data_IF_654359153043
#
_entry.id   IF_654359153043
#
_cell.length_a   1.000
_cell.length_b   1.000
_cell.length_c   1.000
_cell.angle_alpha   90.00
_cell.angle_beta   90.00
_cell.angle_gamma   90.00
#
_symmetry.space_group_name_H-M   'P 1'
#
loop_
_entity.id
_entity.type
_entity.pdbx_description
1 polymer ?
#
# COMPACT_ATOMS: atom_id res chain seq x y z
N UNK A 1 35.77 -21.01 4.93
CA UNK A 1 35.96 -20.94 3.25
C UNK A 1 35.70 -22.13 2.68
N UNK A 2 34.76 -22.02 1.24
CA UNK A 2 34.51 -23.36 0.97
C UNK A 2 35.29 -24.11 0.26
N UNK A 3 35.18 -25.27 0.44
CA UNK A 3 36.29 -26.59 0.18
C UNK A 3 36.59 -27.06 -1.37
N UNK A 4 35.68 -26.39 -2.44
CA UNK A 4 35.45 -26.55 -3.13
C UNK A 4 36.15 -25.68 -4.33
N UNK A 5 37.20 -24.75 -3.66
CA UNK A 5 37.99 -23.68 -4.47
C UNK A 5 39.25 -24.23 -5.27
N UNK A 6 39.38 -25.44 -4.76
CA UNK A 6 40.70 -26.11 -4.87
C UNK A 6 41.60 -27.17 -6.07
N UNK A 7 40.35 -27.52 -6.83
CA UNK A 7 40.42 -28.46 -8.00
C UNK A 7 39.74 -28.10 -9.30
N UNK A 8 39.17 -27.52 -9.35
CA UNK A 8 38.38 -26.49 -10.56
C UNK A 8 38.18 -25.44 -10.29
N UNK A 9 39.12 -24.19 -11.03
CA UNK A 9 38.08 -22.72 -11.07
C UNK A 9 37.11 -22.52 -11.52
N UNK A 10 36.06 -23.40 -10.47
CA UNK A 10 34.29 -22.92 -10.91
C UNK A 10 34.18 -21.83 -10.53
N UNK A 11 33.64 -20.50 -11.21
CA UNK A 11 33.08 -19.55 -10.81
C UNK A 11 31.87 -19.56 -9.56
N UNK A 12 32.00 -18.52 -8.59
CA UNK A 12 31.41 -18.77 -7.87
C UNK A 12 30.33 -17.44 -7.41
N UNK A 13 29.32 -17.65 -8.02
CA UNK A 13 27.56 -16.90 -8.04
C UNK A 13 27.38 -16.55 -6.31
N UNK A 14 27.40 -15.35 -6.01
CA UNK A 14 26.98 -14.50 -4.91
C UNK A 14 25.32 -14.37 -5.36
N UNK A 15 24.40 -14.72 -4.37
CA UNK A 15 22.98 -14.25 -3.96
C UNK A 15 22.46 -13.99 -2.77
N UNK A 16 21.36 -12.91 -2.69
CA UNK A 16 21.23 -12.00 -1.94
C UNK A 16 21.03 -10.98 -2.03
N UNK A 17 19.59 -10.68 -2.31
CA UNK A 17 18.90 -9.30 -1.91
C UNK A 17 19.63 -8.18 -2.53
N UNK A 18 20.34 -8.67 -3.25
CA UNK A 18 20.89 -7.11 -4.20
C UNK A 18 19.97 -6.70 -4.90
N UNK A 19 20.13 -5.18 -4.78
CA UNK A 19 19.50 -4.34 -5.40
C UNK A 19 20.10 -3.14 -6.63
N UNK A 20 21.29 -2.34 -5.60
CA UNK A 20 21.93 -1.24 -5.87
C UNK A 20 23.20 -1.97 -6.50
N UNK A 21 23.93 -0.93 -7.25
CA UNK A 21 25.40 -1.06 -7.40
C UNK A 21 26.11 -1.81 -6.15
N UNK A 22 26.15 -0.87 -5.02
CA UNK A 22 26.88 -1.05 -3.99
C UNK A 22 26.34 -2.35 -2.94
N UNK A 23 25.29 -2.98 -3.26
CA UNK A 23 24.61 -4.71 -3.33
C UNK A 23 25.71 -5.80 -3.76
N UNK A 24 25.97 -5.13 -5.07
CA UNK A 24 26.93 -6.00 -5.96
C UNK A 24 28.28 -6.45 -5.61
N UNK A 25 28.95 -4.56 -5.38
CA UNK A 25 30.18 -4.89 -5.22
C UNK A 25 30.79 -4.98 -3.77
N UNK A 26 29.53 -5.00 -2.51
CA UNK A 26 29.98 -5.52 -1.28
C UNK A 26 29.98 -7.31 -1.93
N UNK A 27 29.65 -7.99 -2.92
CA UNK A 27 29.24 -9.30 -2.80
C UNK A 27 30.54 -10.05 -3.75
N UNK A 28 31.08 -9.08 -4.46
CA UNK A 28 32.23 -8.89 -5.34
C UNK A 28 33.76 -8.59 -4.57
N UNK A 29 33.60 -7.71 -3.23
CA UNK A 29 35.00 -7.77 -2.31
C UNK A 29 34.62 -8.67 -1.52
N UNK A 30 33.32 -9.49 -1.00
CA UNK A 30 33.44 -10.88 -0.37
C UNK A 30 34.29 -12.10 -1.38
N UNK A 31 34.71 -12.16 -2.66
CA UNK A 31 35.36 -12.91 -3.27
C UNK A 31 34.50 -13.49 -4.06
N UNK A 32 33.19 -13.65 -4.04
CA UNK A 32 32.36 -14.08 -5.27
C UNK A 32 33.03 -13.47 -6.87
N UNK A 33 32.97 -14.38 -7.70
CA UNK A 33 33.30 -13.77 -9.10
C UNK A 33 32.05 -13.36 -10.04
N UNK A 34 30.71 -13.72 -9.42
CA UNK A 34 29.91 -13.10 -10.27
C UNK A 34 28.31 -13.02 -8.86
N UNK A 35 27.60 -11.72 -9.21
CA UNK A 35 26.18 -11.67 -8.56
C UNK A 35 25.12 -12.06 -9.67
N UNK A 36 24.18 -12.74 -8.65
CA UNK A 36 22.79 -12.54 -9.55
C UNK A 36 21.76 -11.81 -8.86
N UNK A 37 20.89 -11.07 -9.92
CA UNK A 37 19.88 -10.23 -9.12
C UNK A 37 18.77 -10.77 -9.77
N UNK A 38 17.63 -11.07 -9.05
CA UNK A 38 16.89 -11.40 -9.13
C UNK A 38 15.52 -10.68 -9.15
N UNK A 39 14.77 -10.02 -8.27
CA UNK A 39 13.83 -9.56 -7.61
C UNK A 39 14.02 -7.82 -8.11
N UNK A 40 15.13 -7.44 -8.41
CA UNK A 40 15.50 -6.36 -8.89
C UNK A 40 15.59 -6.29 -10.54
N UNK A 41 15.28 -7.41 -11.26
CA UNK A 41 15.29 -7.71 -12.79
C UNK A 41 13.53 -7.59 -12.72
N UNK A 42 13.33 -8.18 -11.76
CA UNK A 42 11.69 -8.78 -12.18
C UNK A 42 10.96 -7.37 -11.67
N UNK A 43 11.29 -6.33 -11.05
CA UNK A 43 10.73 -5.50 -10.81
C UNK A 43 11.33 -4.35 -12.00
N UNK A 44 12.31 -4.38 -12.16
CA UNK A 44 12.83 -3.47 -13.34
C UNK A 44 13.60 -4.05 -14.35
N UNK A 45 13.30 -4.35 -15.75
CA UNK A 45 13.39 -4.90 -16.86
C UNK A 45 14.77 -4.56 -17.37
N UNK A 46 15.15 -2.82 -17.11
CA UNK A 46 16.17 -2.52 -17.68
C UNK A 46 16.75 -1.97 -16.44
N UNK A 47 17.05 -2.89 -15.22
CA UNK A 47 17.81 -2.81 -14.08
C UNK A 47 19.38 -2.21 -14.33
N UNK A 48 19.81 -3.37 -14.98
CA UNK A 48 21.32 -2.89 -15.58
C UNK A 48 21.85 -1.82 -16.43
N UNK A 49 20.63 -0.82 -17.15
CA UNK A 49 21.37 0.22 -17.37
C UNK A 49 21.05 1.13 -16.85
N UNK A 50 19.48 1.63 -15.47
CA UNK A 50 19.64 2.29 -14.76
C UNK A 50 20.56 2.23 -13.49
N UNK A 51 21.59 0.77 -13.24
CA UNK A 51 22.68 1.03 -12.25
C UNK A 51 23.71 1.64 -12.88
N UNK A 52 24.01 1.36 -13.96
CA UNK A 52 25.18 2.02 -15.03
C UNK A 52 25.03 3.29 -15.02
N UNK A 53 23.70 3.92 -15.20
CA UNK A 53 23.49 4.82 -15.09
C UNK A 53 23.54 6.22 -13.33
N UNK A 54 24.35 4.94 -12.62
CA UNK A 54 24.24 5.27 -10.93
C UNK A 54 22.89 5.83 -10.42
N UNK A 55 21.94 5.30 -10.62
CA UNK A 55 20.36 5.39 -10.04
C UNK A 55 20.41 4.48 -9.06
N UNK A 56 19.90 5.28 -7.79
CA UNK A 56 19.56 3.92 -6.58
C UNK A 56 18.15 3.69 -6.73
N UNK A 57 17.88 2.68 -6.37
CA UNK A 57 16.48 2.26 -6.91
C UNK A 57 16.08 1.65 -5.60
N UNK A 58 15.02 1.58 -5.48
CA UNK A 58 14.61 1.11 -4.03
C UNK A 58 13.43 -0.19 -4.75
N UNK A 59 13.31 -1.27 -3.98
CA UNK A 59 12.97 -2.33 -4.26
C UNK A 59 11.54 -2.77 -4.48
N UNK A 60 10.54 -2.21 -5.10
CA UNK A 60 9.19 -1.99 -4.94
C UNK A 60 8.54 -2.46 -6.60
N UNK A 61 7.56 -3.29 -6.41
CA UNK A 61 6.35 -3.06 -7.66
C UNK A 61 4.90 -2.70 -7.34
N UNK A 62 4.57 -2.25 -8.70
CA UNK A 62 3.12 -1.58 -8.40
C UNK A 62 2.47 -2.28 -8.88
N UNK A 63 1.24 -2.56 -8.04
CA UNK A 63 0.20 -4.03 -8.12
C UNK A 63 -0.40 -3.52 -9.65
N UNK A 64 -0.33 -2.50 -9.71
CA UNK A 64 -1.06 -1.96 -11.49
C UNK A 64 -0.16 -2.25 -12.27
N UNK A 65 0.89 -2.66 -12.61
CA UNK A 65 1.51 -2.69 -13.55
C UNK A 65 1.96 -3.95 -13.62
N UNK A 66 0.96 -4.86 -13.39
CA UNK A 66 1.18 -6.44 -13.73
C UNK A 66 1.19 -6.93 -15.46
N UNK A 67 0.39 -6.21 -15.69
CA UNK A 67 0.19 -6.28 -17.27
C UNK A 67 1.23 -5.79 -17.91
N UNK A 68 1.81 -4.83 -17.51
CA UNK A 68 2.79 -3.64 -18.10
C UNK A 68 4.50 -4.63 -18.31
N UNK A 69 4.35 -5.61 -17.02
CA UNK A 69 5.71 -6.08 -16.70
C UNK A 69 5.51 -7.64 -17.30
N UNK A 70 4.36 -8.42 -17.84
CA UNK A 70 3.94 -9.59 -18.01
C UNK A 70 4.64 -10.80 -16.91
N UNK A 71 4.43 -10.77 -16.02
CA UNK A 71 4.50 -11.43 -15.25
C UNK A 71 3.86 -12.17 -14.76
N UNK A 72 3.97 -13.67 -15.01
CA UNK A 72 2.53 -14.71 -14.89
C UNK A 72 2.09 -14.67 -13.52
N UNK A 73 1.04 -14.68 -13.26
CA UNK A 73 0.21 -15.20 -12.10
C UNK A 73 0.41 -16.15 -10.99
N UNK A 74 0.95 -17.54 -11.82
CA UNK A 74 2.16 -17.98 -10.09
C UNK A 74 3.03 -17.07 -9.91
N UNK A 75 3.70 -16.60 -9.68
CA UNK A 75 4.89 -15.51 -9.65
C UNK A 75 4.40 -14.42 -8.38
N UNK A 76 2.81 -13.72 -8.75
CA UNK A 76 2.48 -13.10 -7.93
C UNK A 76 2.12 -13.13 -6.73
N UNK A 77 1.84 -14.74 -6.68
CA UNK A 77 0.79 -15.46 -5.64
C UNK A 77 2.32 -16.30 -4.57
N UNK A 78 3.74 -15.84 -5.16
CA UNK A 78 4.79 -16.40 -4.06
C UNK A 78 5.06 -14.87 -3.18
N UNK A 79 5.24 -15.55 -1.78
CA UNK A 79 5.03 -14.50 -0.66
C UNK A 79 6.29 -13.68 -1.04
N UNK A 80 7.39 -14.43 -1.50
CA UNK A 80 9.02 -12.82 -1.79
C UNK A 80 8.77 -12.16 -2.74
N UNK A 81 7.56 -12.20 -3.67
CA UNK A 81 7.32 -11.01 -4.73
C UNK A 81 6.33 -10.22 -3.89
N UNK A 82 5.20 -11.16 -3.21
CA UNK A 82 4.25 -10.48 -2.32
C UNK A 82 4.65 -8.87 -1.52
N UNK A 83 5.92 -9.52 -1.07
CA UNK A 83 6.54 -8.67 0.06
C UNK A 83 6.76 -7.33 -0.43
N UNK A 84 7.29 -7.57 -2.16
CA UNK A 84 7.66 -6.24 -2.95
C UNK A 84 6.42 -5.40 -3.40
N UNK A 85 5.07 -6.19 -3.74
CA UNK A 85 4.22 -5.37 -3.78
C UNK A 85 3.79 -4.42 -2.62
N UNK A 86 4.12 -3.39 -3.21
CA UNK A 86 3.69 -2.12 -3.01
C UNK A 86 2.40 -1.60 -3.40
N UNK A 87 1.53 -1.51 -2.89
CA UNK A 87 0.12 -0.89 -3.49
C UNK A 87 0.19 0.45 -3.57
N UNK A 88 0.97 1.02 -4.33
CA UNK A 88 1.37 2.14 -4.96
C UNK A 88 0.25 2.76 -5.68
N UNK A 89 -0.90 2.65 -6.00
CA UNK A 89 -2.13 3.51 -6.23
C UNK A 89 -2.13 5.03 -5.34
N UNK A 90 -1.01 5.73 -5.36
CA UNK A 90 -0.15 7.30 -5.12
C UNK A 90 -0.07 7.72 -6.07
N UNK A 91 -1.00 7.77 -7.53
CA UNK A 91 -0.05 8.15 -8.45
C UNK A 91 -1.35 8.98 -9.63
N UNK A 92 -2.93 7.98 -9.49
CA UNK A 92 -3.56 8.09 -9.75
C UNK A 92 -4.02 9.04 -8.86
N UNK A 93 -4.86 10.55 -8.54
CA UNK A 93 -5.83 11.19 -7.88
C UNK A 93 -6.97 10.00 -7.55
N UNK A 94 -6.98 9.07 -6.73
CA UNK A 94 -8.15 8.17 -6.81
C UNK A 94 -9.64 8.69 -6.39
N UNK A 95 -9.46 9.91 -5.40
CA UNK A 95 -10.51 11.00 -5.01
C UNK A 95 -9.98 12.68 -5.91
N UNK A 96 -11.50 13.22 -6.66
CA UNK A 96 -10.71 14.87 -6.65
C UNK A 96 -11.48 15.27 -4.86
N UNK A 97 -9.95 16.36 -4.99
CA UNK A 97 -9.88 16.70 -3.56
C UNK A 97 -11.19 17.55 -2.98
N UNK A 98 -11.87 17.73 -2.31
CA UNK A 98 -13.08 18.47 -1.82
C UNK A 98 -13.96 17.59 -0.54
N UNK A 99 -14.77 18.42 -0.17
CA UNK A 99 -16.01 18.33 0.41
C UNK A 99 -16.80 17.16 0.07
N UNK A 100 -16.92 16.45 0.59
CA UNK A 100 -18.15 14.97 -0.12
C UNK A 100 -19.48 15.40 1.58
N UNK A 101 -20.56 15.71 1.61
CA UNK A 101 -21.68 15.91 2.46
C UNK A 101 -22.24 14.68 1.82
N UNK A 102 -22.62 13.28 3.10
CA UNK A 102 -23.03 12.12 2.73
C UNK A 102 -24.35 12.14 4.04
N UNK A 103 -26.02 12.29 3.72
CA UNK A 103 -26.80 12.03 4.48
C UNK A 103 -27.10 10.34 4.13
N UNK A 104 -26.72 9.77 5.76
CA UNK A 104 -27.32 8.56 5.89
C UNK A 104 -28.39 8.12 6.56
N UNK A 105 -29.12 6.90 6.96
CA UNK A 105 -29.80 6.84 7.24
C UNK A 105 -29.80 5.65 8.80
N UNK A 106 -29.29 6.12 9.99
CA UNK A 106 -29.18 5.40 10.80
C UNK A 106 -30.46 4.59 11.27
N UNK A 107 -30.94 3.85 11.74
CA UNK A 107 -32.49 3.06 12.57
C UNK A 107 -33.25 4.12 12.97
N UNK A 108 -32.94 5.19 13.63
CA UNK A 108 -33.98 6.03 14.26
C UNK A 108 -33.92 7.44 13.76
N UNK A 109 -32.57 7.83 12.87
CA UNK A 109 -32.46 9.36 12.58
C UNK A 109 -31.20 9.47 11.03
N UNK A 110 -31.27 10.61 10.48
CA UNK A 110 -30.94 10.74 9.73
C UNK A 110 -29.51 11.31 10.42
N UNK A 111 -28.55 11.16 10.05
CA UNK A 111 -26.90 11.59 9.98
C UNK A 111 -26.41 11.88 8.81
N UNK A 112 -26.06 13.34 8.84
CA UNK A 112 -24.85 14.20 7.97
C UNK A 112 -23.57 13.85 8.12
N UNK A 113 -22.61 13.50 7.09
CA UNK A 113 -21.42 13.33 7.61
C UNK A 113 -20.99 13.53 6.72
N UNK A 114 -19.82 15.09 7.14
CA UNK A 114 -18.99 15.22 5.67
C UNK A 114 -17.88 14.78 5.90
N UNK A 115 -17.15 14.26 5.09
CA UNK A 115 -16.37 13.31 4.00
C UNK A 115 -15.17 14.45 3.77
N UNK A 116 -14.14 14.85 4.17
CA UNK A 116 -13.51 15.53 3.17
C UNK A 116 -11.90 14.48 2.77
N UNK A 117 -12.00 15.04 1.41
CA UNK A 117 -11.30 13.68 0.85
C UNK A 117 -10.01 14.93 0.01
N UNK A 118 -8.59 14.11 0.12
CA UNK A 118 -7.44 15.01 -0.25
C UNK A 118 -7.04 13.88 -1.55
N UNK A 119 -6.29 14.04 -2.29
CA UNK A 119 -5.94 13.42 -3.68
C UNK A 119 -5.53 12.17 -3.46
N UNK A 120 -5.44 11.64 -2.31
CA UNK A 120 -4.61 10.27 -1.97
C UNK A 120 -5.14 9.47 -0.59
N UNK A 121 -6.16 10.47 -0.05
CA UNK A 121 -6.42 10.06 1.17
C UNK A 121 -7.92 10.69 1.81
N UNK A 122 -8.27 9.99 2.78
CA UNK A 122 -9.26 10.62 3.23
C UNK A 122 -8.90 11.53 4.40
N UNK A 123 -9.14 13.11 4.55
CA UNK A 123 -8.31 14.17 5.05
C UNK A 123 -8.63 14.11 6.35
N UNK A 124 -10.37 14.09 6.00
CA UNK A 124 -11.10 14.00 7.52
C UNK A 124 -12.84 13.62 7.13
N UNK A 125 -13.27 13.38 8.59
CA UNK A 125 -14.47 12.97 8.65
C UNK A 125 -15.07 13.81 9.57
N UNK A 126 -16.13 14.96 9.52
CA UNK A 126 -16.93 15.31 10.65
C UNK A 126 -18.27 15.14 10.32
N UNK A 127 -18.89 14.42 11.65
CA UNK A 127 -20.45 14.77 11.53
C UNK A 127 -21.08 16.17 11.70
N UNK A 128 -21.93 16.93 10.82
CA UNK A 128 -22.96 17.48 11.04
C UNK A 128 -23.35 17.78 11.93
N UNK A 129 -23.74 18.70 12.93
CA UNK A 129 -24.28 18.72 14.14
C UNK A 129 -25.71 18.16 13.70
N UNK A 130 -26.14 17.41 14.53
CA UNK A 130 -27.91 16.74 14.72
C UNK A 130 -28.28 17.25 16.08
N UNK A 131 -28.97 17.53 16.28
CA UNK A 131 -29.57 17.66 17.54
C UNK A 131 -29.89 16.76 18.23
N UNK A 132 -29.43 15.36 17.82
CA UNK A 132 -29.56 14.11 19.01
C UNK A 132 -28.22 13.16 18.93
N UNK A 133 -27.53 14.37 19.35
CA UNK A 133 -25.80 14.44 19.41
C UNK A 133 -25.86 13.90 20.81
N UNK A 134 -26.52 12.36 21.56
CA UNK A 134 -25.48 11.93 22.92
C UNK A 134 -24.34 11.94 23.21
N UNK A 135 -23.42 11.97 23.99
CA UNK A 135 -22.22 11.86 24.42
C UNK A 135 -21.92 10.44 23.73
N UNK A 136 -22.52 9.47 24.35
CA UNK A 136 -22.23 8.13 23.74
C UNK A 136 -21.96 7.76 22.35
N UNK A 137 -22.92 9.13 21.63
CA UNK A 137 -22.86 8.67 20.31
C UNK A 137 -21.73 9.29 19.68
N UNK A 138 -20.97 10.90 20.29
CA UNK A 138 -19.70 11.18 20.15
C UNK A 138 -18.44 10.70 19.69
N UNK A 139 -18.76 9.96 21.20
CA UNK A 139 -17.72 8.81 21.53
C UNK A 139 -17.09 8.01 20.48
N UNK A 140 -18.23 7.17 20.27
CA UNK A 140 -18.21 5.73 19.34
C UNK A 140 -17.90 6.39 17.82
N UNK A 141 -18.17 7.38 17.91
CA UNK A 141 -18.15 7.99 16.53
C UNK A 141 -16.42 8.59 15.90
N UNK A 142 -15.84 8.91 16.87
CA UNK A 142 -14.54 9.50 17.13
C UNK A 142 -13.82 8.53 17.18
N UNK A 143 -14.18 6.96 17.75
CA UNK A 143 -13.35 6.00 17.78
C UNK A 143 -13.12 5.49 16.03
N UNK A 144 -14.55 5.29 15.68
CA UNK A 144 -14.37 4.53 14.34
C UNK A 144 -13.83 6.00 13.46
N UNK A 145 -14.13 6.97 13.18
CA UNK A 145 -13.55 8.18 12.63
C UNK A 145 -11.59 8.26 12.51
N UNK A 146 -11.08 7.78 13.57
CA UNK A 146 -9.22 7.29 13.50
C UNK A 146 -9.48 6.16 13.26
N UNK A 147 -9.96 4.97 13.57
CA UNK A 147 -9.96 3.66 12.77
C UNK A 147 -9.47 4.21 11.09
N UNK A 148 -10.84 4.57 10.45
CA UNK A 148 -11.28 4.70 9.23
C UNK A 148 -9.86 6.26 9.15
N UNK A 149 -9.73 7.05 9.37
CA UNK A 149 -8.20 8.08 9.12
C UNK A 149 -6.92 6.63 9.29
N UNK A 150 -7.21 6.19 10.17
CA UNK A 150 -5.53 5.17 10.50
C UNK A 150 -5.40 4.53 9.93
N UNK A 151 -6.69 3.68 8.98
CA UNK A 151 -6.40 2.25 8.22
C UNK A 151 -6.19 2.95 6.94
N UNK A 152 -7.05 4.24 6.54
CA UNK A 152 -6.86 5.10 5.21
C UNK A 152 -8.34 4.09 4.43
N UNK A 153 -9.22 3.10 5.08
CA UNK A 153 -10.16 2.52 4.03
C UNK A 153 -11.79 2.71 4.98
N UNK A 154 -12.71 2.42 4.30
CA UNK A 154 -13.74 2.30 4.84
C UNK A 154 -13.98 0.89 5.30
N UNK A 155 -13.41 0.08 5.25
CA UNK A 155 -13.49 -1.36 5.88
C UNK A 155 -12.79 -1.55 7.31
N UNK A 156 -13.19 -1.20 7.87
CA UNK A 156 -13.22 -1.18 9.26
C UNK A 156 -13.95 -1.60 10.17
N UNK A 157 -13.44 -2.62 11.22
CA UNK A 157 -14.01 -3.02 12.08
C UNK A 157 -15.66 -2.29 13.00
N UNK A 158 -16.63 -2.82 13.07
CA UNK A 158 -17.42 -2.14 13.94
C UNK A 158 -17.25 -2.48 15.06
N UNK A 159 -18.11 -1.12 15.72
CA UNK A 159 -17.31 -0.79 17.36
C UNK A 159 -19.04 -1.89 17.96
N UNK A 160 -18.23 -2.62 19.28
CA UNK A 160 -19.15 -2.99 19.87
C UNK A 160 -20.01 -1.90 20.59
N UNK A 161 -21.75 -2.50 20.32
CA UNK A 161 -22.30 -1.24 20.90
C UNK A 161 -23.09 -0.33 20.43
N UNK A 162 -22.56 -0.01 18.87
CA UNK A 162 -22.40 0.69 18.38
C UNK A 162 -23.00 0.04 16.15
N UNK A 163 -23.14 -0.13 16.36
CA UNK A 163 -23.16 -1.34 14.93
C UNK A 163 -23.75 -0.51 14.14
N UNK A 164 -25.30 -0.15 13.90
CA UNK A 164 -25.80 0.30 13.03
C UNK A 164 -25.00 1.96 12.52
N UNK A 165 -24.26 2.74 13.81
CA UNK A 165 -23.78 3.62 13.26
C UNK A 165 -22.31 3.42 12.81
N UNK A 166 -21.66 2.66 13.06
CA UNK A 166 -20.39 1.92 12.81
C UNK A 166 -20.88 1.81 10.74
N UNK A 167 -21.66 0.92 10.41
CA UNK A 167 -22.35 0.58 9.08
C UNK A 167 -23.12 1.94 8.39
N UNK A 168 -23.54 3.02 9.19
CA UNK A 168 -23.76 4.38 8.94
C UNK A 168 -22.53 5.28 7.97
N UNK A 169 -21.72 4.84 9.11
CA UNK A 169 -20.11 5.72 8.13
C UNK A 169 -19.21 5.32 7.60
N UNK A 170 -19.48 4.07 7.38
CA UNK A 170 -18.53 3.06 6.86
C UNK A 170 -19.48 3.12 5.19
N UNK A 171 -20.57 3.26 5.24
CA UNK A 171 -21.56 3.37 3.94
C UNK A 171 -21.29 4.86 3.33
N UNK A 172 -21.45 5.74 4.26
CA UNK A 172 -21.13 7.31 4.10
C UNK A 172 -19.62 7.07 3.31
N UNK A 173 -18.39 7.15 3.89
CA UNK A 173 -17.28 6.86 3.12
C UNK A 173 -17.23 6.46 2.00
N UNK A 174 -18.04 4.96 1.79
CA UNK A 174 -17.85 4.27 0.96
C UNK A 174 -18.27 5.32 -0.45
N UNK A 175 -19.22 6.18 -0.22
CA UNK A 175 -20.22 6.59 -1.32
C UNK A 175 -19.67 8.07 -1.78
N UNK A 176 -18.85 8.75 -0.57
CA UNK A 176 -18.02 9.63 -0.57
C UNK A 176 -16.93 9.52 -1.69
N UNK A 177 -16.41 8.61 -1.58
CA UNK A 177 -15.34 8.01 -2.16
C UNK A 177 -15.58 7.15 -3.90
N UNK A 178 -16.60 6.85 -3.99
CA UNK A 178 -17.40 6.79 -5.28
C UNK A 178 -17.92 7.56 -5.84
N UNK A 179 -18.56 9.17 -5.66
CA UNK A 179 -18.50 9.91 -5.76
C UNK A 179 -17.28 11.20 -6.10
N UNK A 180 -16.13 11.04 -5.41
CA UNK A 180 -14.89 11.43 -6.17
C UNK A 180 -14.14 10.67 -6.77
N UNK A 181 -15.00 9.52 -7.91
CA UNK A 181 -14.15 8.95 -8.92
C UNK A 181 -14.55 9.65 -10.00
#
# INVERSE_FOLDING_TARGET
>A
RCVIRDRAQVPVMGVGGVVNAADAEQGLEHGYDLMAVGRACIAYPDWTARIAAGEDLELFIDSTQREALNIPEPLWRFSLVEAMIRDMSMGDAKFKPGMFVETVQDDANELVINVSLENDRIADIALAASPVQTVEFTTSFEEIRERILSANTPHVDAISGATSQSEAVKKAVSKAMLKSS
#
